data_IF_280570188739
#
_entry.id   IF_280570188739
#
_cell.length_a   1.000
_cell.length_b   1.000
_cell.length_c   1.000
_cell.angle_alpha   90.00
_cell.angle_beta   90.00
_cell.angle_gamma   90.00
#
_symmetry.space_group_name_H-M   'P 1'
#
loop_
_entity.id
_entity.type
_entity.pdbx_description
1 polymer ?
#
# COMPACT_ATOMS: atom_id res chain seq x y z
N UNK A 1 0.90 -26.48 70.07
CA UNK A 1 1.83 -25.64 68.76
C UNK A 1 1.37 -26.10 67.75
N UNK A 2 0.54 -24.83 66.67
CA UNK A 2 0.35 -24.65 65.27
C UNK A 2 1.36 -24.10 64.52
N UNK A 3 1.80 -25.05 63.63
CA UNK A 3 2.35 -24.06 62.93
C UNK A 3 1.84 -23.22 61.53
N UNK A 4 2.32 -21.87 61.77
CA UNK A 4 1.63 -20.97 60.87
C UNK A 4 2.07 -20.99 59.65
N UNK A 5 1.36 -21.99 58.59
CA UNK A 5 1.96 -21.78 56.53
C UNK A 5 1.70 -20.64 55.46
N UNK A 6 2.55 -19.61 55.55
CA UNK A 6 2.72 -18.10 55.39
C UNK A 6 2.98 -18.44 53.58
N UNK A 7 1.66 -18.15 52.87
CA UNK A 7 1.45 -18.37 51.65
C UNK A 7 2.09 -16.88 51.10
N UNK A 8 3.22 -16.75 50.45
CA UNK A 8 3.16 -15.81 49.50
C UNK A 8 3.01 -15.85 48.24
N UNK A 9 1.87 -14.52 47.86
CA UNK A 9 1.16 -14.21 47.21
C UNK A 9 2.05 -13.34 46.00
N UNK A 10 2.71 -13.77 44.47
CA UNK A 10 3.54 -13.13 43.61
C UNK A 10 2.72 -11.99 42.85
N UNK A 11 2.87 -11.39 43.33
CA UNK A 11 1.91 -9.97 42.20
C UNK A 11 2.82 -9.98 40.87
N UNK A 12 2.39 -10.46 39.79
CA UNK A 12 3.26 -10.27 38.56
C UNK A 12 2.68 -9.02 38.13
N UNK A 13 3.62 -7.98 38.35
CA UNK A 13 3.26 -6.14 37.58
C UNK A 13 3.84 -6.71 35.97
N UNK A 14 2.54 -6.24 35.63
CA UNK A 14 3.18 -6.24 34.01
C UNK A 14 3.39 -4.96 33.73
N UNK A 15 4.77 -5.12 32.72
CA UNK A 15 5.09 -3.56 32.22
C UNK A 15 4.16 -3.66 31.09
N UNK A 16 3.51 -2.60 30.68
CA UNK A 16 2.68 -1.89 29.77
C UNK A 16 4.02 -1.16 29.01
N UNK A 17 4.39 -1.63 28.01
CA UNK A 17 4.75 -1.62 26.50
C UNK A 17 4.63 0.26 26.33
N UNK A 18 5.97 1.37 26.39
CA UNK A 18 5.71 2.16 26.04
C UNK A 18 5.40 2.26 24.12
N UNK A 19 4.74 2.83 23.77
CA UNK A 19 4.38 2.95 22.21
C UNK A 19 6.04 3.31 21.74
N UNK A 20 6.31 2.84 20.96
CA UNK A 20 7.66 3.50 20.04
C UNK A 20 6.72 4.21 18.98
N UNK A 21 6.73 5.72 19.18
CA UNK A 21 6.02 6.49 17.84
C UNK A 21 4.61 7.19 18.35
N UNK A 22 4.66 8.34 18.62
CA UNK A 22 3.38 8.82 18.85
C UNK A 22 2.63 9.62 17.38
N UNK A 23 1.72 9.00 16.91
CA UNK A 23 1.12 9.82 15.90
C UNK A 23 0.93 11.46 15.92
N UNK A 24 1.56 12.08 14.78
CA UNK A 24 1.24 13.15 14.98
C UNK A 24 -0.42 13.98 14.58
N UNK A 25 -0.78 14.41 15.64
CA UNK A 25 -2.16 14.97 16.14
C UNK A 25 -2.61 15.84 15.34
N UNK A 26 -3.39 15.99 14.16
CA UNK A 26 -3.66 17.06 13.31
C UNK A 26 -4.55 18.06 14.00
N UNK A 27 -3.94 19.39 14.25
CA UNK A 27 -4.86 21.14 14.86
C UNK A 27 -6.40 20.80 14.98
N UNK A 28 -6.86 20.86 16.15
CA UNK A 28 -8.72 20.38 15.47
C UNK A 28 -9.20 22.08 15.53
N UNK A 29 -10.67 20.91 15.25
CA UNK A 29 -11.66 22.50 15.45
C UNK A 29 -12.81 22.20 16.13
N UNK A 30 -13.20 22.83 17.26
CA UNK A 30 -14.56 22.89 18.07
C UNK A 30 -15.50 23.49 17.06
N UNK A 31 -16.70 23.05 17.57
CA UNK A 31 -17.89 23.89 17.29
C UNK A 31 -18.94 22.97 16.45
N UNK A 32 -20.15 22.70 17.09
CA UNK A 32 -21.28 21.62 16.23
C UNK A 32 -22.27 22.44 15.36
N UNK A 33 -22.75 21.43 15.23
CA UNK A 33 -24.25 22.08 14.34
C UNK A 33 -24.31 20.77 12.96
N UNK A 34 -25.53 19.57 13.54
CA UNK A 34 -25.56 18.50 12.67
C UNK A 34 -26.05 18.97 11.26
N UNK A 35 -25.31 18.26 10.60
CA UNK A 35 -26.10 17.53 8.93
C UNK A 35 -24.96 16.56 9.24
N UNK A 36 -26.13 15.12 8.80
CA UNK A 36 -24.90 13.81 8.69
C UNK A 36 -23.97 14.15 7.02
N UNK A 37 -22.56 14.04 7.19
CA UNK A 37 -21.60 14.45 6.38
C UNK A 37 -22.45 12.96 5.24
N UNK A 38 -22.68 13.06 4.46
CA UNK A 38 -22.43 12.71 3.24
C UNK A 38 -21.26 11.79 3.20
N UNK A 39 -20.63 10.19 2.83
CA UNK A 39 -19.74 10.30 2.77
C UNK A 39 -18.35 10.72 2.26
N UNK A 40 -17.90 11.28 3.54
CA UNK A 40 -16.67 12.23 2.41
C UNK A 40 -15.75 11.61 0.99
N UNK A 41 -16.16 12.15 0.28
CA UNK A 41 -14.72 11.50 -0.87
C UNK A 41 -13.51 12.56 -0.35
N UNK A 42 -12.62 11.32 -0.03
CA UNK A 42 -11.52 11.84 0.93
C UNK A 42 -10.43 12.12 -0.17
N UNK A 43 -10.46 11.98 -1.50
CA UNK A 43 -9.82 12.08 -2.14
C UNK A 43 -9.89 13.50 -2.70
N UNK A 44 -8.67 14.41 -2.99
CA UNK A 44 -8.72 15.75 -3.55
C UNK A 44 -8.65 15.10 -5.10
N UNK A 45 -9.74 15.48 -6.14
CA UNK A 45 -9.50 15.43 -7.37
C UNK A 45 -8.60 16.38 -8.05
N UNK A 46 -7.90 17.22 -7.12
CA UNK A 46 -6.47 17.76 -8.74
C UNK A 46 -5.40 16.80 -8.28
N UNK A 47 -5.32 16.01 -7.46
CA UNK A 47 -4.34 15.15 -6.96
C UNK A 47 -4.26 13.61 -8.52
N UNK A 48 -3.37 13.48 -8.81
CA UNK A 48 -3.39 12.04 -9.56
C UNK A 48 -2.93 11.32 -8.62
N UNK A 49 -3.47 10.27 -8.07
CA UNK A 49 -3.37 9.18 -7.49
C UNK A 49 -2.22 8.19 -8.30
N UNK A 50 -1.18 7.66 -8.14
CA UNK A 50 -0.74 6.93 -8.45
C UNK A 50 -1.18 5.13 -8.76
N UNK A 51 -1.59 4.79 -7.69
CA UNK A 51 -2.01 3.57 -6.93
C UNK A 51 -3.31 3.68 -8.83
N UNK A 52 -3.86 4.10 -8.25
CA UNK A 52 -5.62 4.16 -8.70
C UNK A 52 -5.84 4.87 -9.91
N UNK A 53 -4.73 5.45 -10.69
CA UNK A 53 -5.00 6.23 -11.88
C UNK A 53 -3.35 5.62 -13.04
N UNK A 54 -2.66 5.96 -12.20
CA UNK A 54 -0.77 5.85 -12.81
C UNK A 54 -0.41 4.36 -13.20
N UNK A 55 -0.22 3.34 -12.25
CA UNK A 55 0.00 2.16 -12.13
C UNK A 55 -0.97 1.09 -12.95
N UNK A 56 -2.45 1.12 -13.24
CA UNK A 56 -3.13 0.18 -14.13
C UNK A 56 -2.42 0.99 -15.34
N UNK A 57 -2.25 1.80 -16.14
CA UNK A 57 -1.96 2.11 -17.36
C UNK A 57 -0.57 1.48 -17.51
N UNK A 58 0.34 1.11 -16.61
CA UNK A 58 1.72 1.01 -16.98
C UNK A 58 1.53 -0.96 -16.66
N UNK A 59 0.63 -1.03 -15.81
CA UNK A 59 0.75 -2.75 -15.47
C UNK A 59 -0.47 -3.58 -17.17
N UNK A 60 -0.97 -2.63 -17.81
CA UNK A 60 -1.83 -2.82 -18.81
C UNK A 60 -0.96 -2.73 -20.02
N UNK A 61 -0.05 -1.43 -20.52
CA UNK A 61 0.91 -1.60 -21.81
C UNK A 61 1.63 -1.71 -21.88
N UNK A 62 2.53 -1.36 -20.42
CA UNK A 62 3.95 -1.72 -20.39
C UNK A 62 4.73 -3.30 -20.22
N UNK A 63 3.73 -4.16 -19.03
CA UNK A 63 4.02 -5.22 -18.43
C UNK A 63 3.40 -6.67 -19.11
N UNK A 64 3.64 -6.09 -20.29
CA UNK A 64 3.45 -7.37 -21.18
C UNK A 64 4.01 -8.71 -21.33
N UNK A 65 4.31 -9.70 -21.62
CA UNK A 65 4.91 -10.68 -21.75
C UNK A 65 6.30 -10.21 -22.66
N UNK A 66 7.32 -10.33 -21.90
CA UNK A 66 8.72 -10.05 -22.67
C UNK A 66 8.87 -8.31 -22.78
N UNK A 67 8.01 -7.98 -22.19
CA UNK A 67 8.06 -6.30 -22.09
C UNK A 67 8.49 -6.03 -20.21
N UNK A 68 8.23 -4.75 -20.09
CA UNK A 68 8.78 -4.16 -18.64
C UNK A 68 7.93 -4.98 -17.35
N UNK A 69 7.78 -5.95 -17.11
CA UNK A 69 6.98 -6.19 -15.70
C UNK A 69 7.75 -7.00 -14.73
N UNK A 70 8.37 -8.06 -15.94
CA UNK A 70 9.31 -9.21 -15.17
C UNK A 70 10.79 -8.62 -15.39
N UNK A 71 12.05 -9.01 -14.46
CA UNK A 71 13.22 -9.12 -14.97
C UNK A 71 13.52 -9.43 -15.62
N UNK A 72 13.73 -9.16 -17.68
CA UNK A 72 13.69 -9.78 -18.34
C UNK A 72 15.75 -9.43 -18.57
N UNK A 73 16.07 -10.27 -19.02
CA UNK A 73 17.49 -10.74 -19.14
C UNK A 73 18.41 -9.68 -20.03
N UNK A 74 17.44 -8.98 -21.10
CA UNK A 74 17.79 -7.87 -21.82
C UNK A 74 17.26 -6.44 -21.06
N UNK A 75 16.50 -6.63 -20.49
CA UNK A 75 16.37 -5.14 -19.77
C UNK A 75 15.73 -5.14 -18.23
N UNK A 76 17.14 -5.64 -17.46
CA UNK A 76 16.83 -6.35 -16.57
C UNK A 76 17.02 -5.11 -15.32
N UNK A 77 17.10 -3.85 -15.46
CA UNK A 77 16.79 -2.32 -14.44
C UNK A 77 15.32 -1.33 -14.90
N UNK A 78 14.44 -2.15 -15.95
CA UNK A 78 12.99 -1.69 -16.44
C UNK A 78 12.04 -3.18 -15.93
N UNK A 79 11.56 -2.20 -14.93
CA UNK A 79 10.49 -2.86 -14.11
C UNK A 79 9.02 -2.35 -13.64
N UNK A 80 8.35 -2.14 -14.25
CA UNK A 80 6.91 -0.92 -14.64
C UNK A 80 5.80 -1.81 -13.90
N UNK A 81 6.13 -2.96 -12.48
CA UNK A 81 5.17 -3.03 -12.28
C UNK A 81 5.21 -2.67 -10.50
N UNK A 82 5.68 -1.49 -10.30
CA UNK A 82 5.41 -0.63 -8.91
C UNK A 82 6.34 0.54 -9.12
N UNK A 83 5.86 1.23 -8.24
CA UNK A 83 6.74 3.21 -8.17
C UNK A 83 7.98 2.86 -8.15
N UNK A 84 8.28 1.65 -7.29
CA UNK A 84 9.84 1.85 -6.63
C UNK A 84 10.91 0.99 -8.69
N UNK A 85 10.09 0.53 -8.97
CA UNK A 85 10.33 0.15 -10.19
C UNK A 85 10.87 1.38 -11.57
N UNK A 86 9.67 1.80 -11.83
CA UNK A 86 9.16 3.23 -12.31
C UNK A 86 10.09 4.39 -11.65
N UNK A 87 11.29 4.34 -10.29
CA UNK A 87 12.17 4.87 -10.02
C UNK A 87 13.25 4.59 -9.39
N UNK A 88 14.14 3.41 -10.21
CA UNK A 88 14.77 2.85 -10.02
C UNK A 88 15.80 3.41 -10.47
N UNK A 89 15.92 3.96 -11.23
CA UNK A 89 17.20 5.42 -11.80
C UNK A 89 16.29 6.25 -11.60
N UNK A 90 17.33 7.46 -11.43
CA UNK A 90 16.97 8.89 -11.47
C UNK A 90 16.27 9.29 -12.68
N UNK A 91 16.86 9.09 -13.93
CA UNK A 91 16.19 9.25 -15.10
C UNK A 91 15.25 8.55 -15.89
N UNK A 92 14.99 7.27 -14.67
CA UNK A 92 13.51 6.20 -15.63
C UNK A 92 12.46 6.97 -16.31
N UNK A 93 12.01 7.90 -15.24
CA UNK A 93 10.96 9.23 -15.26
C UNK A 93 10.58 9.60 -16.52
N UNK A 94 11.67 10.45 -16.97
CA UNK A 94 12.26 11.06 -18.09
C UNK A 94 12.28 10.58 -19.00
N UNK A 95 12.72 9.32 -19.21
CA UNK A 95 13.19 7.89 -20.57
C UNK A 95 11.81 7.39 -20.72
N UNK A 96 11.08 7.06 -19.90
CA UNK A 96 9.72 7.09 -19.79
C UNK A 96 8.84 8.04 -20.51
N UNK A 97 8.88 8.90 -20.46
CA UNK A 97 8.02 10.15 -20.58
C UNK A 97 8.49 10.84 -22.23
N UNK A 98 9.91 10.61 -22.54
CA UNK A 98 10.36 11.23 -23.95
C UNK A 98 9.77 9.19 -24.84
N UNK A 99 9.78 8.56 -24.07
CA UNK A 99 9.81 7.11 -25.23
C UNK A 99 8.03 7.21 -25.56
N UNK A 100 7.13 8.01 -24.54
CA UNK A 100 5.79 7.74 -24.83
C UNK A 100 5.44 8.76 -25.70
N UNK A 101 5.78 9.97 -26.00
CA UNK A 101 5.93 10.57 -26.51
C UNK A 101 7.00 10.97 -27.84
N UNK A 102 7.41 10.25 -28.38
CA UNK A 102 8.00 10.29 -29.52
C UNK A 102 7.71 9.66 -30.81
N UNK A 103 7.93 9.84 -31.83
CA UNK A 103 6.94 10.02 -33.07
C UNK A 103 6.57 8.04 -33.68
N UNK A 104 5.72 7.68 -33.82
CA UNK A 104 5.31 6.57 -33.66
C UNK A 104 5.94 5.84 -34.52
N UNK A 105 6.69 6.52 -35.53
CA UNK A 105 7.54 5.70 -36.65
C UNK A 105 8.86 5.85 -36.21
N UNK A 106 9.16 6.64 -35.25
CA UNK A 106 10.53 5.85 -34.54
C UNK A 106 10.44 4.56 -33.76
N UNK A 107 11.68 3.93 -33.61
CA UNK A 107 12.09 2.84 -32.56
C UNK A 107 11.92 2.47 -31.46
N UNK A 108 12.28 4.23 -30.93
CA UNK A 108 12.15 3.98 -29.71
C UNK A 108 10.82 4.74 -28.68
N UNK A 109 9.96 4.73 -29.43
CA UNK A 109 8.24 4.80 -29.74
C UNK A 109 7.79 3.91 -28.48
N UNK A 110 7.45 4.14 -27.26
CA UNK A 110 6.75 2.94 -26.47
C UNK A 110 5.42 3.02 -26.08
N UNK A 111 4.54 2.36 -26.39
CA UNK A 111 5.02 0.95 -26.69
C UNK A 111 4.92 0.91 -28.21
N UNK A 112 5.59 -0.13 -28.66
CA UNK A 112 6.22 -0.54 -30.23
C UNK A 112 4.47 -0.56 -30.52
N UNK A 113 4.52 -0.21 -31.90
CA UNK A 113 3.32 -0.32 -32.67
C UNK A 113 2.68 -2.09 -32.75
N UNK A 114 4.04 -2.83 -32.63
CA UNK A 114 3.86 -4.03 -33.11
C UNK A 114 5.05 -4.98 -32.22
N UNK A 115 4.86 -6.38 -31.84
CA UNK A 115 5.39 -7.38 -31.44
C UNK A 115 6.29 -7.40 -32.46
N UNK A 116 7.46 -8.65 -32.27
CA UNK A 116 8.40 -9.17 -32.68
C UNK A 116 7.45 -10.14 -33.85
N UNK A 117 6.66 -10.37 -33.79
CA UNK A 117 5.50 -11.05 -34.93
C UNK A 117 4.73 -9.99 -35.75
N UNK A 118 4.72 -8.67 -35.56
CA UNK A 118 4.19 -7.95 -36.34
C UNK A 118 3.05 -8.02 -35.94
N UNK A 119 2.89 -8.63 -34.93
CA UNK A 119 1.25 -8.09 -34.06
C UNK A 119 0.87 -6.61 -33.82
N UNK A 120 -0.15 -6.03 -34.11
CA UNK A 120 -0.70 -5.04 -33.32
C UNK A 120 -0.58 -4.63 -31.60
N UNK A 121 -0.13 -4.16 -31.04
CA UNK A 121 -0.05 -4.15 -29.39
C UNK A 121 -0.82 -2.43 -29.61
N UNK A 122 -1.55 -2.87 -27.89
CA UNK A 122 -2.47 -1.67 -27.81
C UNK A 122 -1.43 -0.56 -27.30
N UNK A 123 -2.08 0.86 -27.78
CA UNK A 123 -1.07 2.01 -27.51
C UNK A 123 -2.18 2.77 -26.23
N UNK A 124 -1.56 3.90 -25.48
CA UNK A 124 -2.26 4.49 -24.87
C UNK A 124 -2.97 5.98 -25.32
N UNK A 125 -3.78 5.93 -24.51
CA UNK A 125 -4.74 6.75 -25.22
C UNK A 125 -4.12 8.21 -24.80
N UNK A 126 -4.77 9.46 -25.11
CA UNK A 126 -4.29 10.75 -25.33
C UNK A 126 -4.74 11.11 -23.90
N UNK A 127 -5.88 10.36 -22.96
CA UNK A 127 -6.06 10.34 -21.72
C UNK A 127 -5.17 9.95 -20.44
N UNK A 128 -4.66 8.75 -20.85
CA UNK A 128 -3.65 8.23 -20.19
C UNK A 128 -2.25 8.70 -19.97
N UNK A 129 -1.64 9.15 -21.60
CA UNK A 129 -0.39 10.15 -21.92
C UNK A 129 -0.68 11.43 -20.72
N UNK A 130 -2.02 12.00 -20.79
CA UNK A 130 -2.50 13.06 -20.06
C UNK A 130 -2.39 12.60 -18.23
N UNK A 131 -2.88 11.59 -17.88
CA UNK A 131 -2.66 11.35 -16.48
C UNK A 131 -1.24 10.88 -15.81
N UNK A 132 -0.29 9.95 -16.72
CA UNK A 132 0.81 10.27 -16.53
C UNK A 132 1.72 11.47 -16.51
N UNK A 133 1.75 12.10 -17.46
CA UNK A 133 1.99 13.62 -17.37
C UNK A 133 1.79 14.57 -16.00
N UNK A 134 0.57 14.40 -15.85
CA UNK A 134 0.00 14.91 -14.65
C UNK A 134 0.32 15.04 -13.21
N UNK A 135 0.71 13.25 -13.03
CA UNK A 135 1.57 12.92 -11.96
C UNK A 135 2.87 13.05 -12.13
N UNK A 136 3.54 13.11 -13.00
CA UNK A 136 4.84 13.68 -13.49
C UNK A 136 5.07 15.15 -13.08
N UNK A 137 4.26 15.79 -13.69
CA UNK A 137 4.30 17.32 -12.68
C UNK A 137 3.69 17.25 -11.36
N UNK A 138 3.07 16.25 -10.73
CA UNK A 138 2.83 16.14 -9.59
C UNK A 138 4.47 16.17 -8.58
N UNK A 139 5.58 15.75 -9.39
CA UNK A 139 6.92 14.92 -8.37
C UNK A 139 6.32 13.44 -8.43
N UNK A 140 5.65 12.88 -8.94
CA UNK A 140 5.56 11.32 -9.43
C UNK A 140 6.08 10.54 -8.59
N UNK A 141 5.12 11.05 -7.38
CA UNK A 141 4.89 10.66 -6.00
C UNK A 141 3.67 9.01 -5.78
N UNK A 142 4.55 8.79 -4.58
CA UNK A 142 3.69 7.32 -4.60
C UNK A 142 3.05 6.91 -3.82
N UNK A 143 1.82 7.84 -4.48
CA UNK A 143 0.53 8.19 -3.72
C UNK A 143 -0.95 7.24 -3.91
N UNK A 144 -1.35 6.67 -3.01
CA UNK A 144 -2.85 6.70 -3.01
C UNK A 144 -3.77 7.01 -2.21
N UNK A 145 -4.87 7.16 -2.98
CA UNK A 145 -6.66 7.90 -2.53
C UNK A 145 -7.59 6.37 -2.75
N UNK A 146 -7.80 5.31 -1.72
CA UNK A 146 -8.79 4.96 -1.42
C UNK A 146 -9.87 5.55 -0.84
N UNK A 147 -10.24 5.79 -1.32
CA UNK A 147 -12.09 6.75 -0.59
C UNK A 147 -12.46 6.16 0.56
N UNK A 148 -11.88 5.56 1.31
CA UNK A 148 -12.65 5.30 2.95
C UNK A 148 -11.64 5.54 4.58
N UNK A 149 -11.13 6.70 4.14
CA UNK A 149 -10.23 7.26 5.69
C UNK A 149 -11.43 7.97 6.34
N UNK A 150 -11.84 6.93 7.18
CA UNK A 150 -12.57 7.18 8.45
C UNK A 150 -11.91 7.02 9.38
N UNK A 151 -11.45 8.15 10.35
CA UNK A 151 -10.82 7.65 11.52
C UNK A 151 -11.63 7.77 12.38
N UNK A 152 -13.17 8.13 12.45
CA UNK A 152 -13.79 8.21 13.42
C UNK A 152 -14.54 7.20 14.80
N UNK A 153 -14.26 5.92 13.58
CA UNK A 153 -14.70 4.47 14.03
C UNK A 153 -13.99 3.63 13.61
N UNK A 154 -12.79 3.04 14.24
CA UNK A 154 -12.19 2.15 13.40
C UNK A 154 -12.43 0.88 14.39
N UNK A 155 -12.84 -0.04 14.11
CA UNK A 155 -13.26 -1.68 13.87
C UNK A 155 -12.46 -2.68 13.13
N UNK A 156 -12.15 -3.42 14.24
CA UNK A 156 -11.72 -4.82 13.07
C UNK A 156 -12.65 -5.27 11.83
N UNK A 157 -13.88 -5.52 12.32
CA UNK A 157 -14.44 -6.03 10.98
C UNK A 157 -15.35 -5.04 10.15
N UNK A 158 -15.09 -3.65 10.59
CA UNK A 158 -15.66 -2.37 9.74
C UNK A 158 -14.57 -2.04 8.81
N UNK A 159 -13.45 -1.67 9.44
CA UNK A 159 -12.16 -0.98 8.70
C UNK A 159 -10.90 -1.97 8.29
N UNK A 160 -10.81 -2.68 9.18
CA UNK A 160 -9.44 -3.33 8.95
C UNK A 160 -9.41 -4.24 7.94
N UNK A 161 -10.49 -5.72 8.73
CA UNK A 161 -10.65 -6.66 7.64
C UNK A 161 -10.95 -6.08 6.34
N UNK A 162 -11.89 -5.27 5.82
CA UNK A 162 -12.12 -4.80 4.28
C UNK A 162 -10.57 -4.48 3.82
N UNK A 163 -9.60 -3.61 4.49
CA UNK A 163 -8.52 -3.37 4.25
C UNK A 163 -7.28 -4.91 3.85
N UNK A 164 -7.77 -5.69 5.11
CA UNK A 164 -6.65 -6.64 4.96
C UNK A 164 -7.30 -8.12 3.97
N UNK A 165 -8.59 -7.81 3.47
CA UNK A 165 -9.12 -8.98 2.12
C UNK A 165 -8.63 -8.23 1.03
N UNK A 166 -8.24 -6.74 0.72
CA UNK A 166 -8.30 -6.06 -0.29
C UNK A 166 -6.58 -6.04 -1.16
N UNK A 167 -6.15 -6.07 0.13
CA UNK A 167 -4.77 -5.56 0.40
C UNK A 167 -2.97 -6.34 0.70
N UNK A 168 -3.86 -7.21 1.62
CA UNK A 168 -3.47 -8.61 2.74
C UNK A 168 -3.33 -9.34 2.04
N UNK A 169 -4.60 -10.14 1.86
CA UNK A 169 -5.02 -11.73 1.45
C UNK A 169 -4.44 -12.60 0.58
N UNK A 170 -4.88 -11.40 -0.35
CA UNK A 170 -4.58 -12.36 -2.19
C UNK A 170 -3.83 -13.23 -2.51
N UNK A 171 -2.65 -13.43 -2.71
CA UNK A 171 -2.21 -14.91 -3.20
C UNK A 171 -1.21 -15.45 -2.19
N UNK A 172 -0.86 -14.19 -0.89
CA UNK A 172 0.17 -14.77 -0.39
C UNK A 172 0.05 -14.76 0.99
N UNK A 173 -0.94 -13.70 1.76
CA UNK A 173 -1.20 -14.00 3.03
C UNK A 173 -2.58 -14.82 3.30
N UNK A 174 -2.93 -15.77 2.86
CA UNK A 174 -4.11 -16.35 3.03
C UNK A 174 -3.83 -17.97 1.94
N UNK A 175 -4.72 -18.96 2.67
CA UNK A 175 -5.11 -20.16 1.53
C UNK A 175 -4.51 -21.27 2.71
N UNK A 176 -3.91 -22.13 1.72
CA UNK A 176 -2.98 -23.28 2.17
C UNK A 176 -1.39 -23.71 2.74
N UNK A 177 -1.06 -22.55 2.02
CA UNK A 177 0.47 -21.82 1.99
C UNK A 177 0.27 -20.82 1.90
N UNK A 178 0.26 -19.39 2.85
CA UNK A 178 0.70 -18.68 3.37
C UNK A 178 1.63 -18.29 3.24
N UNK A 179 2.32 -17.32 2.84
CA UNK A 179 4.19 -16.92 2.78
C UNK A 179 3.75 -16.31 4.33
N UNK A 180 5.27 -16.93 4.56
CA UNK A 180 5.92 -16.30 6.01
C UNK A 180 5.36 -17.23 7.22
N UNK A 181 3.90 -18.56 6.52
CA UNK A 181 3.27 -18.94 7.41
C UNK A 181 1.94 -18.05 8.15
N UNK A 182 1.87 -17.09 7.82
CA UNK A 182 0.74 -16.01 7.74
C UNK A 182 -0.50 -15.87 7.71
N UNK A 183 -1.29 -16.58 7.69
CA UNK A 183 -3.25 -16.49 7.34
C UNK A 183 -4.00 -15.34 7.87
N UNK A 184 -3.47 -14.30 7.03
CA UNK A 184 -4.73 -13.22 7.53
C UNK A 184 -6.43 -13.58 7.31
N UNK A 185 -6.74 -14.32 6.84
CA UNK A 185 -8.38 -15.08 6.85
C UNK A 185 -9.22 -14.91 8.21
N UNK A 186 -8.16 -15.16 8.96
CA UNK A 186 -8.05 -15.23 10.71
C UNK A 186 -7.79 -13.39 11.67
N UNK A 187 -8.36 -13.10 12.56
CA UNK A 187 -8.38 -12.05 13.31
C UNK A 187 -7.15 -12.94 14.45
N UNK A 188 -6.98 -13.66 14.44
CA UNK A 188 -6.42 -14.30 15.41
C UNK A 188 -4.72 -13.73 14.96
N UNK A 189 -4.14 -14.45 13.94
CA UNK A 189 -3.10 -14.61 12.93
C UNK A 189 -2.82 -12.98 12.22
N UNK A 190 -3.54 -12.28 11.79
CA UNK A 190 -3.41 -10.87 11.86
C UNK A 190 -3.06 -9.98 13.38
N UNK A 191 -3.78 -10.43 14.54
CA UNK A 191 -3.84 -9.82 16.05
C UNK A 191 -2.12 -10.39 16.66
N UNK A 192 -1.76 -11.77 16.08
CA UNK A 192 -0.31 -12.14 16.61
C UNK A 192 1.02 -10.71 15.88
N UNK A 193 0.63 -10.33 14.49
CA UNK A 193 1.63 -9.83 14.28
C UNK A 193 1.36 -8.54 14.12
N UNK A 194 0.26 -8.26 14.94
CA UNK A 194 0.08 -6.71 15.12
C UNK A 194 -0.02 -6.15 16.98
N UNK A 195 0.28 -7.45 17.30
CA UNK A 195 0.77 -7.15 19.04
C UNK A 195 2.40 -7.31 19.16
N UNK A 196 3.24 -8.08 18.03
CA UNK A 196 4.95 -7.91 18.77
C UNK A 196 5.10 -6.85 17.67
N UNK A 197 4.44 -6.00 16.75
CA UNK A 197 4.69 -4.75 16.34
C UNK A 197 5.44 -5.17 15.04
N UNK A 198 5.25 -6.12 14.35
CA UNK A 198 6.07 -6.64 13.11
C UNK A 198 4.92 -5.99 11.62
N UNK A 199 3.89 -6.52 11.92
CA UNK A 199 2.58 -5.64 11.04
C UNK A 199 2.56 -4.11 11.12
N UNK A 200 2.87 -3.38 12.13
CA UNK A 200 3.22 -2.01 12.25
C UNK A 200 4.64 -1.59 11.32
N UNK A 201 5.33 -2.42 11.47
CA UNK A 201 6.72 -2.16 10.73
C UNK A 201 6.85 -2.70 9.49
N UNK A 202 6.41 -3.50 9.00
CA UNK A 202 6.01 -3.82 7.96
C UNK A 202 5.05 -3.31 6.90
N UNK A 203 3.82 -2.67 6.83
CA UNK A 203 3.03 -1.41 6.49
C UNK A 203 3.79 -0.55 6.29
N UNK A 204 4.50 0.30 7.10
CA UNK A 204 5.38 1.54 7.14
C UNK A 204 6.31 1.63 6.43
N UNK A 205 6.89 -0.07 5.90
CA UNK A 205 8.14 -0.07 5.33
C UNK A 205 9.43 0.13 6.39
N UNK A 206 9.58 0.32 7.08
CA UNK A 206 10.40 0.59 8.45
C UNK A 206 11.51 -0.82 8.92
N UNK A 207 12.55 -0.38 8.92
CA UNK A 207 13.49 -1.73 9.96
C UNK A 207 13.47 -2.45 10.50
N UNK A 208 13.55 -3.64 10.52
CA UNK A 208 13.28 -4.78 11.61
C UNK A 208 12.03 -5.59 10.99
N UNK A 209 11.42 -5.42 9.66
CA UNK A 209 10.05 -6.36 9.18
C UNK A 209 10.38 -6.28 7.56
N UNK A 210 10.05 -7.22 6.93
CA UNK A 210 9.64 -7.28 5.25
C UNK A 210 8.94 -6.17 5.26
N UNK A 211 9.30 -5.19 4.12
CA UNK A 211 8.18 -4.25 3.77
C UNK A 211 7.01 -4.63 2.99
N UNK A 212 5.59 -5.00 3.14
CA UNK A 212 5.04 -5.28 2.92
C UNK A 212 3.49 -4.02 2.41
N UNK A 213 2.78 -4.52 0.95
CA UNK A 213 3.03 -5.68 0.23
C UNK A 213 4.12 -5.82 0.03
N UNK A 214 5.04 -6.56 -0.44
CA UNK A 214 6.41 -6.60 -0.92
C UNK A 214 6.65 -6.52 -2.24
N UNK A 215 5.29 -7.12 -3.40
CA UNK A 215 5.66 -6.65 -4.83
C UNK A 215 4.24 -5.49 -5.20
N UNK A 216 3.52 -5.16 -4.31
CA UNK A 216 2.79 -4.53 -4.51
C UNK A 216 2.89 -2.95 -3.84
N UNK A 217 2.03 -2.25 -3.76
CA UNK A 217 2.03 -0.47 -3.44
C UNK A 217 1.91 -0.89 -1.93
N UNK A 218 2.26 0.07 -0.86
CA UNK A 218 2.27 0.67 -0.08
C UNK A 218 0.79 0.82 -0.16
N UNK A 219 0.66 0.49 1.80
CA UNK A 219 -0.77 1.43 1.95
C UNK A 219 -0.86 2.74 1.92
N UNK A 220 -1.97 3.39 1.77
CA UNK A 220 -1.88 4.82 1.96
C UNK A 220 -1.79 5.03 3.38
N UNK A 221 -0.96 6.21 3.51
CA UNK A 221 -1.20 6.71 4.65
C UNK A 221 -2.05 6.56 5.63
N UNK A 222 -3.08 6.68 5.31
CA UNK A 222 -4.69 7.01 5.68
C UNK A 222 -4.73 5.78 6.38
N UNK A 223 -4.83 4.53 5.44
CA UNK A 223 -4.77 2.76 5.97
C UNK A 223 -3.57 2.90 6.75
N UNK A 224 -2.84 3.23 6.61
CA UNK A 224 -1.80 2.99 7.72
C UNK A 224 -2.26 3.45 9.21
N UNK A 225 -2.16 4.64 9.62
CA UNK A 225 -2.97 5.35 10.19
C UNK A 225 -4.24 4.73 10.92
N UNK A 226 -5.22 4.22 10.02
CA UNK A 226 -6.25 3.56 10.62
C UNK A 226 -5.84 1.67 10.90
N UNK A 227 -4.62 1.11 10.87
CA UNK A 227 -3.96 -0.13 11.43
C UNK A 227 -3.20 0.67 12.69
N UNK A 228 -2.38 1.64 12.53
CA UNK A 228 -1.89 2.18 13.89
C UNK A 228 -2.68 2.63 15.09
N UNK A 229 -3.60 3.36 14.63
CA UNK A 229 -4.74 2.92 16.00
C UNK A 229 -5.65 1.87 16.60
N UNK A 230 -5.91 1.00 15.45
CA UNK A 230 -6.28 0.31 16.00
C UNK A 230 -5.62 -0.87 16.87
N UNK A 231 -4.37 -0.64 16.34
CA UNK A 231 -2.97 -1.88 17.02
C UNK A 231 -2.94 -0.99 17.96
N UNK A 232 -2.80 0.64 18.57
CA UNK A 232 -2.62 1.09 19.48
C UNK A 232 -4.36 0.80 20.58
N UNK A 233 -5.22 0.97 20.37
CA UNK A 233 -6.51 -0.12 21.01
C UNK A 233 -6.25 -1.17 21.25
N UNK A 234 -5.00 -1.83 21.22
CA UNK A 234 -4.98 -3.27 21.30
C UNK A 234 -5.75 -4.40 20.04
N UNK A 235 -5.64 -3.81 19.23
CA UNK A 235 -5.97 -4.55 18.05
C UNK A 235 -7.67 -5.60 18.07
N UNK A 236 -8.43 -5.22 18.67
CA UNK A 236 -9.89 -5.48 19.26
C UNK A 236 -10.23 -6.37 17.96
N UNK A 237 -10.82 -7.29 18.41
CA UNK A 237 -11.56 -7.92 17.64
C UNK A 237 -13.05 -7.36 17.33
N UNK A 238 -13.29 -6.53 17.34
CA UNK A 238 -15.07 -5.62 17.15
C UNK A 238 -15.66 -5.15 15.96
#
# INVERSE_FOLDING_TARGET
MLPFLMVIGILFNSCKHEPLVPPQAPAGLNGGGGVEPEPVDTCDPNIIWFEQEVLPIFLTHCTMSGCHGDVSPNDADMVFTSHAGLNSDPNMISDIWEAINEDPDDNDHMPPLVDDLNIPLDQLTPEEIAIIGAWIDQGANNNSCDGGCDMTAITYSGTILPIVQDRCQGSCHAGNNPDGGLDFTTWTDLNAVAADGTLALAIQHQAGAEPMPQSGPALSQCRIDQFLAWIQDGAPNN
#
